data_IF_531918606953
#
_entry.id   IF_531918606953
#
_cell.length_a   1.000
_cell.length_b   1.000
_cell.length_c   1.000
_cell.angle_alpha   90.00
_cell.angle_beta   90.00
_cell.angle_gamma   90.00
#
_symmetry.space_group_name_H-M   'P 1'
#
loop_
_entity.id
_entity.type
_entity.pdbx_description
1 polymer ?
#
# COMPACT_ATOMS: atom_id res chain seq x y z
N UNK A 1 -7.56 -4.36 -8.01
CA UNK A 1 -8.01 -4.87 -6.65
C UNK A 1 -7.49 -5.95 -5.66
N UNK A 2 -6.58 -6.95 -6.62
CA UNK A 2 -5.40 -6.83 -5.27
C UNK A 2 -3.61 -6.05 -5.36
N UNK A 3 -3.72 -5.48 -4.22
CA UNK A 3 -2.53 -4.93 -4.29
C UNK A 3 -0.90 -5.87 -4.42
N UNK A 4 -0.32 -5.32 -4.80
CA UNK A 4 0.96 -5.63 -5.43
C UNK A 4 2.01 -4.51 -4.43
N UNK A 5 2.54 -5.49 -3.98
CA UNK A 5 3.97 -4.31 -3.40
C UNK A 5 5.44 -4.70 -3.74
N UNK A 6 6.13 -3.98 -4.52
CA UNK A 6 7.25 -4.15 -5.26
C UNK A 6 8.31 -3.67 -4.24
N UNK A 7 8.93 -4.52 -2.99
CA UNK A 7 9.58 -4.47 -2.02
C UNK A 7 11.11 -3.45 -2.55
N UNK A 8 11.95 -4.27 -3.98
CA UNK A 8 12.64 -3.52 -4.24
C UNK A 8 13.07 -2.25 -4.48
N UNK A 9 11.43 -1.38 -4.91
CA UNK A 9 11.28 -0.10 -5.20
C UNK A 9 10.73 0.53 -4.47
N UNK A 10 10.38 -0.03 -3.29
CA UNK A 10 9.93 0.39 -1.63
C UNK A 10 10.81 1.17 -1.03
N UNK A 11 10.83 2.75 -1.07
CA UNK A 11 11.76 3.45 -0.23
C UNK A 11 10.42 3.35 1.07
N UNK A 12 9.72 2.91 1.73
CA UNK A 12 9.28 3.18 3.11
C UNK A 12 8.85 4.17 3.60
N UNK A 13 8.34 5.59 2.64
CA UNK A 13 8.09 6.55 2.83
C UNK A 13 6.90 6.15 4.03
N UNK A 14 5.92 6.17 3.73
CA UNK A 14 4.77 5.90 4.70
C UNK A 14 3.25 6.13 3.85
N UNK A 15 3.66 7.30 3.56
CA UNK A 15 2.24 7.51 2.48
C UNK A 15 1.27 6.49 2.15
N UNK A 16 1.66 5.31 1.81
CA UNK A 16 0.21 4.16 1.89
C UNK A 16 -0.43 4.24 3.17
N UNK A 17 0.63 3.90 4.02
CA UNK A 17 -0.30 3.58 6.02
C UNK A 17 -0.81 5.13 6.18
N UNK A 18 -0.51 6.44 5.70
CA UNK A 18 -0.92 7.28 6.33
C UNK A 18 -2.53 7.09 5.22
N UNK A 19 -2.75 6.98 4.33
CA UNK A 19 -3.72 7.07 3.29
C UNK A 19 -4.78 5.59 3.48
N UNK A 20 -4.44 4.34 4.20
CA UNK A 20 -5.08 3.33 4.27
C UNK A 20 -4.44 2.57 5.75
N UNK A 21 -4.22 2.86 6.81
CA UNK A 21 -3.67 2.13 8.11
C UNK A 21 -4.10 1.01 8.10
N UNK A 22 -5.26 0.84 7.74
CA UNK A 22 -5.73 -0.65 8.00
C UNK A 22 -5.19 -1.73 6.79
N UNK A 23 -4.76 -1.17 6.13
CA UNK A 23 -4.18 -2.18 4.35
C UNK A 23 -2.50 -2.04 4.85
N UNK A 24 -1.95 -1.18 5.20
CA UNK A 24 -0.64 -1.06 4.92
C UNK A 24 0.16 -0.87 6.15
N UNK A 25 0.86 -1.01 6.57
CA UNK A 25 1.90 -0.63 7.78
C UNK A 25 3.22 -0.93 7.48
N UNK A 26 3.85 0.04 7.70
CA UNK A 26 5.47 0.29 7.32
C UNK A 26 6.07 0.20 9.11
N UNK A 27 6.59 -1.05 9.34
CA UNK A 27 7.26 -1.96 10.69
C UNK A 27 8.09 -1.02 11.07
N UNK A 28 8.78 -0.98 12.12
CA UNK A 28 9.83 -0.30 12.48
C UNK A 28 11.01 -0.73 12.10
N UNK A 29 11.04 -1.87 11.52
CA UNK A 29 12.46 -2.00 10.21
C UNK A 29 12.68 -1.60 8.90
N UNK A 30 11.53 -0.80 9.27
CA UNK A 30 11.26 0.07 7.87
C UNK A 30 11.16 -0.80 6.62
N UNK A 31 10.62 -2.19 6.64
CA UNK A 31 10.07 -2.95 5.94
C UNK A 31 8.11 -2.48 5.72
N UNK A 32 7.66 -2.55 4.60
CA UNK A 32 6.41 -2.14 4.30
C UNK A 32 5.32 -3.48 4.00
N UNK A 33 4.40 -3.83 5.21
CA UNK A 33 3.82 -4.97 5.03
C UNK A 33 2.18 -4.46 4.73
N UNK A 34 1.86 -5.49 3.60
CA UNK A 34 0.42 -5.36 3.47
C UNK A 34 -0.78 -6.03 4.41
N UNK A 35 -1.16 -5.43 4.84
CA UNK A 35 -2.07 -6.40 5.82
C UNK A 35 -3.17 -6.77 5.23
N UNK A 36 -3.77 -6.28 4.13
CA UNK A 36 -5.03 -6.64 3.15
C UNK A 36 -4.83 -6.42 1.84
N UNK A 37 -4.26 -7.77 1.51
CA UNK A 37 -4.19 -8.11 0.06
C UNK A 37 -4.91 -7.72 -1.12
N UNK A 38 -6.42 -8.09 -0.42
CA UNK A 38 -8.18 -8.06 -1.05
C UNK A 38 -8.62 -7.32 -0.44
N UNK A 39 -8.42 -5.89 0.04
CA UNK A 39 -9.36 -4.90 0.26
C UNK A 39 -10.75 -5.27 0.11
N UNK A 40 -11.53 -5.00 0.93
CA UNK A 40 -13.16 -4.73 0.86
C UNK A 40 -13.84 -3.47 -0.19
N UNK A 41 -15.01 -3.64 -0.62
CA UNK A 41 -15.50 -2.65 -1.77
C UNK A 41 -15.07 -0.88 -1.25
N UNK A 42 -15.55 -1.12 0.41
CA UNK A 42 -15.18 -0.01 1.28
C UNK A 42 -14.45 0.82 1.29
N UNK A 43 -12.89 -0.17 0.96
CA UNK A 43 -11.13 0.41 1.48
C UNK A 43 -11.06 0.12 0.24
N UNK A 44 -11.79 0.14 -0.91
CA UNK A 44 -10.77 0.23 -2.74
C UNK A 44 -10.43 1.73 -2.61
N UNK A 45 -11.60 2.68 -2.65
CA UNK A 45 -11.29 4.16 -2.36
C UNK A 45 -9.80 4.21 -2.12
N UNK A 46 -9.80 4.34 -0.97
CA UNK A 46 -8.15 4.56 0.53
C UNK A 46 -6.93 3.74 -0.84
N UNK A 47 -7.56 2.20 -0.90
CA UNK A 47 -5.97 1.69 -1.07
C UNK A 47 -5.56 2.02 -2.18
N UNK A 48 -6.64 2.64 -3.48
CA UNK A 48 -6.40 3.31 -4.63
C UNK A 48 -5.93 4.37 -4.62
N UNK A 49 -5.55 5.25 -4.13
CA UNK A 49 -5.27 6.44 -3.50
C UNK A 49 -4.11 6.27 -2.83
N UNK A 50 -3.95 5.12 -1.82
CA UNK A 50 -2.64 4.87 -1.71
C UNK A 50 -1.84 4.19 -2.63
N UNK A 51 -2.02 3.55 -3.67
CA UNK A 51 -1.09 2.98 -4.65
C UNK A 51 -0.87 4.23 -5.30
N UNK A 52 -1.53 5.36 -6.08
CA UNK A 52 -1.39 6.64 -7.12
C UNK A 52 -0.92 7.55 -6.06
N UNK A 53 -0.83 7.51 -4.82
CA UNK A 53 0.69 8.25 -3.96
C UNK A 53 1.91 7.83 -3.79
N UNK A 54 1.72 6.47 -3.87
CA UNK A 54 2.89 6.13 -4.09
C UNK A 54 4.44 7.01 -5.03
N UNK A 55 5.45 7.49 -4.35
CA UNK A 55 6.18 8.51 -5.32
C UNK A 55 7.60 7.37 -5.82
N UNK A 56 7.36 6.02 -5.90
CA UNK A 56 8.43 5.15 -6.17
C UNK A 56 7.41 4.21 -7.08
N UNK A 57 6.58 4.20 -7.73
CA UNK A 57 5.25 3.01 -8.28
C UNK A 57 5.76 1.71 -7.23
N UNK A 58 5.84 1.39 -6.13
CA UNK A 58 6.30 0.29 -5.45
C UNK A 58 5.02 -0.69 -5.26
N UNK A 59 4.23 0.13 -5.13
CA UNK A 59 2.81 -0.06 -5.16
C UNK A 59 1.90 -0.22 -5.93
N UNK A 60 0.82 -0.67 -6.48
CA UNK A 60 -0.72 -0.89 -7.42
C UNK A 60 -0.96 -1.89 -6.87
N UNK A 61 -2.43 -1.66 -7.68
CA UNK A 61 -3.51 -2.20 -7.50
C UNK A 61 -3.76 -3.23 -8.98
N UNK A 62 -3.59 -4.59 -9.17
CA UNK A 62 -3.96 -5.26 -10.08
C UNK A 62 -5.21 -6.12 -10.07
N UNK A 63 -5.84 -6.64 -10.85
CA UNK A 63 -7.32 -6.67 -10.87
C UNK A 63 -8.29 -6.88 -9.79
#
# INVERSE_FOLDING_TARGET
>A
MRVVHDQARCASIGMCEDLAPDVFEVRDDGALTVLDSTPASERQAAVRAACEACPTGALRLEE
#
